data_IF_998694055831
#
_entry.id   IF_998694055831
#
_cell.length_a   1.000
_cell.length_b   1.000
_cell.length_c   1.000
_cell.angle_alpha   90.00
_cell.angle_beta   90.00
_cell.angle_gamma   90.00
#
_symmetry.space_group_name_H-M   'P 1'
#
loop_
_entity.id
_entity.type
_entity.pdbx_description
1 polymer ?
#
# COMPACT_ATOMS: atom_id res chain seq x y z
N UNK A 1 -12.71 -14.36 -5.84
CA UNK A 1 -11.36 -14.02 -6.84
C UNK A 1 -9.72 -14.87 -6.60
N UNK A 2 -9.70 -15.62 -7.76
CA UNK A 2 -8.24 -16.56 -7.49
C UNK A 2 -7.25 -15.51 -7.40
N UNK A 3 -6.37 -15.87 -5.88
CA UNK A 3 -5.49 -14.79 -5.57
C UNK A 3 -4.34 -14.99 -6.02
N UNK A 4 -4.14 -16.27 -7.05
CA UNK A 4 -2.90 -16.18 -8.37
C UNK A 4 -3.12 -15.39 -9.51
N UNK A 5 -4.62 -15.43 -9.99
CA UNK A 5 -4.93 -14.46 -10.58
C UNK A 5 -4.49 -13.04 -10.56
N UNK A 6 -4.84 -12.93 -9.25
CA UNK A 6 -5.09 -11.18 -8.58
C UNK A 6 -3.27 -11.00 -8.59
N UNK A 7 -2.29 -11.54 -7.84
CA UNK A 7 -0.98 -11.22 -8.30
C UNK A 7 -0.60 -11.05 -9.46
N UNK A 8 -0.96 -12.16 -10.62
CA UNK A 8 -0.23 -12.03 -11.71
C UNK A 8 -1.37 -11.06 -12.74
N UNK A 9 -1.95 -10.37 -12.30
CA UNK A 9 -3.00 -8.75 -13.26
C UNK A 9 -1.97 -8.11 -12.22
N UNK A 10 -1.53 -7.92 -10.99
CA UNK A 10 -0.64 -6.94 -10.27
C UNK A 10 0.40 -6.91 -10.89
N UNK A 11 1.27 -7.79 -10.84
CA UNK A 11 2.67 -8.15 -11.50
C UNK A 11 2.51 -7.92 -12.78
N UNK A 12 1.52 -7.83 -13.77
CA UNK A 12 1.74 -7.26 -15.07
C UNK A 12 0.73 -6.02 -15.27
N UNK A 13 0.43 -5.53 -14.68
CA UNK A 13 0.14 -3.63 -14.52
C UNK A 13 1.29 -3.61 -13.27
N UNK A 14 1.79 -3.29 -12.68
CA UNK A 14 3.41 -2.59 -12.08
C UNK A 14 4.52 -3.16 -12.29
N UNK A 15 4.67 -4.26 -13.45
CA UNK A 15 5.61 -4.34 -13.56
C UNK A 15 6.84 -5.34 -12.50
N UNK A 16 5.77 -5.37 -11.49
CA UNK A 16 6.97 -6.19 -9.97
C UNK A 16 6.35 -7.42 -9.86
N UNK A 17 7.46 -8.67 -9.18
CA UNK A 17 6.89 -9.49 -8.71
C UNK A 17 6.51 -9.78 -7.29
N UNK A 18 5.56 -10.33 -7.03
CA UNK A 18 5.04 -10.18 -5.55
C UNK A 18 5.18 -11.49 -5.06
N UNK A 19 5.48 -11.30 -3.44
CA UNK A 19 5.62 -12.54 -2.28
C UNK A 19 4.84 -11.77 -1.21
N UNK A 20 4.00 -13.30 -0.86
CA UNK A 20 3.47 -13.33 0.60
C UNK A 20 1.81 -12.77 -0.07
N UNK A 21 1.20 -13.33 1.46
CA UNK A 21 -0.03 -12.39 1.24
C UNK A 21 -0.77 -12.19 2.50
N UNK A 22 -1.52 -10.78 2.77
CA UNK A 22 -2.28 -10.78 4.29
C UNK A 22 -3.69 -10.40 4.05
N UNK A 23 -4.45 -10.88 4.59
CA UNK A 23 -5.87 -10.55 4.60
C UNK A 23 -6.02 -10.28 5.88
N UNK A 24 -6.37 -8.97 6.04
CA UNK A 24 -6.95 -8.56 7.69
C UNK A 24 -8.81 -8.32 7.74
N UNK A 25 -9.12 -8.71 8.84
CA UNK A 25 -9.97 -8.29 9.37
C UNK A 25 -10.29 -7.28 10.61
N UNK A 26 -10.71 -5.92 10.24
CA UNK A 26 -10.82 -5.10 11.35
C UNK A 26 -12.39 -5.06 12.29
N UNK A 27 -12.65 -5.43 13.30
CA UNK A 27 -13.93 -5.42 13.90
C UNK A 27 -14.31 -3.92 14.41
N UNK A 28 -15.86 -3.66 14.36
CA UNK A 28 -15.82 -2.41 15.70
C UNK A 28 -14.97 -2.09 16.41
N UNK A 29 -14.27 -0.95 15.87
CA UNK A 29 -13.41 -0.40 17.43
C UNK A 29 -11.83 -0.85 16.72
N UNK A 30 -11.95 -1.68 16.15
CA UNK A 30 -10.21 -1.95 15.22
C UNK A 30 -9.77 -0.81 14.46
N UNK A 31 -8.34 -0.81 14.74
CA UNK A 31 -7.77 0.42 13.92
C UNK A 31 -5.83 -0.16 14.08
N UNK A 32 -5.59 0.46 13.00
CA UNK A 32 -4.24 0.03 13.18
C UNK A 32 -3.12 1.38 13.12
N UNK A 33 -2.24 1.48 14.09
CA UNK A 33 -1.70 2.88 14.37
C UNK A 33 -0.63 3.78 13.26
N UNK A 34 -0.49 4.39 13.18
CA UNK A 34 0.44 5.16 12.26
C UNK A 34 2.01 4.27 11.72
N UNK A 35 2.30 4.18 10.92
CA UNK A 35 3.88 3.51 10.84
C UNK A 35 3.69 3.64 8.98
N UNK A 36 5.21 2.76 8.32
CA UNK A 36 5.79 2.98 7.01
C UNK A 36 5.50 1.30 7.09
N UNK A 37 5.63 0.41 6.24
CA UNK A 37 5.46 -0.57 5.58
C UNK A 37 6.60 -1.40 5.71
N UNK A 38 7.98 -0.72 5.44
CA UNK A 38 8.90 -1.36 6.06
C UNK A 38 9.27 -1.81 6.85
N UNK A 39 10.13 -3.21 7.13
CA UNK A 39 10.01 -3.88 8.16
C UNK A 39 11.40 -3.51 8.99
N UNK A 40 12.11 -2.85 8.20
CA UNK A 40 13.77 -2.30 8.54
C UNK A 40 14.38 -3.61 9.50
N UNK A 41 14.23 -4.90 8.95
CA UNK A 41 14.33 -5.90 9.22
C UNK A 41 15.34 -6.54 8.16
N UNK A 42 16.58 -6.34 8.58
CA UNK A 42 18.23 -6.88 8.10
C UNK A 42 17.70 -8.42 7.80
N UNK A 43 17.47 -9.50 8.48
CA UNK A 43 17.12 -10.92 8.33
C UNK A 43 16.08 -11.20 7.33
N UNK A 44 15.70 -10.58 6.80
CA UNK A 44 14.79 -10.79 5.60
C UNK A 44 15.42 -11.41 4.34
N UNK A 45 15.33 -12.76 3.75
CA UNK A 45 16.04 -12.84 2.87
C UNK A 45 15.65 -11.86 1.26
N UNK A 46 14.41 -11.58 1.27
CA UNK A 46 14.17 -10.75 0.45
C UNK A 46 14.07 -9.22 0.60
N UNK A 47 15.07 -8.72 1.04
CA UNK A 47 14.69 -7.18 1.57
C UNK A 47 13.67 -6.93 1.96
N UNK A 48 13.84 -5.64 2.42
CA UNK A 48 12.63 -4.65 2.60
C UNK A 48 11.32 -4.87 1.31
N UNK A 49 10.09 -4.21 1.90
CA UNK A 49 8.91 -3.99 0.90
C UNK A 49 8.92 -2.94 0.06
N UNK A 50 9.49 -3.15 -0.80
CA UNK A 50 9.54 -1.69 -2.09
C UNK A 50 8.16 -1.04 -2.14
N UNK A 51 7.13 -1.88 -1.98
CA UNK A 51 6.00 -1.13 -2.34
C UNK A 51 4.75 -2.11 -1.86
N UNK A 52 3.39 -1.57 -1.78
CA UNK A 52 2.18 -1.90 -1.21
C UNK A 52 1.81 -1.55 -2.08
N UNK A 53 0.69 -2.58 -2.29
CA UNK A 53 -0.86 -3.06 -3.01
C UNK A 53 -1.93 -3.38 -1.63
N UNK A 54 -2.81 -2.76 -1.41
CA UNK A 54 -3.97 -2.79 -0.38
C UNK A 54 -5.25 -2.54 -1.02
N UNK A 55 -5.92 -3.70 -1.04
CA UNK A 55 -7.22 -3.40 -1.52
C UNK A 55 -8.36 -3.77 -0.27
N UNK A 56 -9.63 -3.34 -0.56
CA UNK A 56 -10.94 -3.48 0.17
C UNK A 56 -11.74 -4.30 -0.19
N UNK A 57 -11.85 -5.34 0.23
CA UNK A 57 -12.77 -6.62 0.17
C UNK A 57 -14.45 -6.14 0.44
N UNK A 58 -14.66 -5.43 1.12
CA UNK A 58 -16.20 -4.65 1.47
C UNK A 58 -16.23 -3.40 1.62
N UNK A 59 -17.56 -2.95 1.27
CA UNK A 59 -17.73 -1.68 1.24
C UNK A 59 -17.57 -1.46 3.38
N UNK A 60 -17.24 -0.46 4.08
CA UNK A 60 -17.69 0.32 5.28
C UNK A 60 -18.19 0.89 5.46
N UNK A 61 -19.90 0.94 6.25
CA UNK A 61 -20.98 1.64 6.47
C UNK A 61 -20.25 3.07 7.33
N UNK A 62 -19.51 3.29 8.21
CA UNK A 62 -18.83 4.15 9.12
C UNK A 62 -17.53 3.80 9.69
N UNK A 63 -16.75 4.84 9.73
CA UNK A 63 -15.16 4.68 9.99
C UNK A 63 -14.32 3.84 9.10
N UNK A 64 -13.03 3.31 9.59
CA UNK A 64 -12.21 2.44 8.75
C UNK A 64 -11.48 3.06 7.78
N UNK A 65 -11.72 4.27 7.49
CA UNK A 65 -10.53 4.77 6.39
C UNK A 65 -8.83 4.57 6.40
N UNK A 66 -8.71 4.77 5.53
CA UNK A 66 -7.21 4.49 5.24
C UNK A 66 -6.68 5.87 5.20
N UNK A 67 -5.66 6.51 5.93
CA UNK A 67 -5.62 8.09 5.90
C UNK A 67 -3.88 7.80 5.54
N UNK A 68 -2.99 8.78 5.18
CA UNK A 68 -1.30 9.10 4.73
C UNK A 68 -1.55 10.41 5.59
N UNK A 69 -1.15 10.85 6.30
CA UNK A 69 -1.37 12.36 7.12
C UNK A 69 -0.25 13.29 6.62
N UNK A 70 0.73 12.41 6.38
CA UNK A 70 1.73 13.32 5.29
C UNK A 70 1.49 14.35 4.05
N UNK A 71 0.80 13.74 3.35
CA UNK A 71 0.29 13.86 1.98
C UNK A 71 -1.40 14.41 2.05
N UNK A 72 -2.15 14.45 3.49
CA UNK A 72 -3.37 14.74 3.48
C UNK A 72 -4.11 14.13 2.64
N UNK A 73 -3.99 12.70 2.11
CA UNK A 73 -4.96 11.98 2.08
C UNK A 73 -5.94 10.98 2.22
N UNK A 74 -6.84 10.96 1.96
CA UNK A 74 -7.68 9.77 2.96
C UNK A 74 -8.58 9.22 1.98
N UNK A 75 -8.23 7.86 2.48
CA UNK A 75 -9.03 6.87 1.70
C UNK A 75 -10.32 6.49 1.90
N UNK A 76 -11.73 6.05 1.56
CA UNK A 76 -12.67 5.69 2.07
C UNK A 76 -13.03 4.23 1.73
N UNK A 77 -12.88 3.09 2.52
CA UNK A 77 -13.46 1.80 1.88
C UNK A 77 -14.47 1.39 1.22
N UNK A 78 -14.05 1.03 -0.13
CA UNK A 78 -15.08 0.81 -1.11
C UNK A 78 -14.98 -0.47 -1.72
N UNK A 79 -15.53 -1.35 -1.43
CA UNK A 79 -15.43 -2.72 -2.39
C UNK A 79 -15.02 -2.82 -3.33
N UNK A 80 -13.88 -3.44 -3.56
CA UNK A 80 -12.97 -4.07 -4.90
C UNK A 80 -12.46 -2.26 -5.28
N UNK A 81 -12.13 -1.32 -4.83
CA UNK A 81 -11.01 -0.34 -4.79
C UNK A 81 -9.90 -1.06 -4.14
N UNK A 82 -8.67 -0.26 -4.69
CA UNK A 82 -7.43 -0.57 -4.07
C UNK A 82 -6.27 0.46 -4.22
N UNK A 83 -5.49 0.56 -3.52
CA UNK A 83 -4.28 1.53 -3.56
C UNK A 83 -2.96 1.35 -3.53
N UNK A 84 -2.33 1.60 -3.96
CA UNK A 84 -0.68 1.32 -4.68
C UNK A 84 0.17 2.24 -4.48
N UNK A 85 1.39 2.42 -3.44
CA UNK A 85 1.87 3.08 -3.45
C UNK A 85 3.75 2.60 -2.99
N UNK A 86 4.28 3.29 -3.33
CA UNK A 86 5.44 2.82 -2.91
C UNK A 86 6.31 3.29 -1.56
N UNK A 87 6.84 2.32 -0.99
CA UNK A 87 7.63 2.28 0.54
C UNK A 87 8.92 2.72 0.34
N UNK A 88 9.80 2.30 -0.60
CA UNK A 88 11.28 2.58 -0.35
C UNK A 88 11.18 3.60 -1.57
N UNK A 89 12.29 4.63 -1.39
CA UNK A 89 13.08 5.75 -2.40
C UNK A 89 13.75 4.84 -3.35
N UNK A 90 14.14 5.32 -4.01
CA UNK A 90 15.45 4.47 -5.01
C UNK A 90 16.43 4.23 -4.62
N UNK A 91 16.69 5.16 -3.69
CA UNK A 91 18.22 4.82 -3.00
C UNK A 91 17.93 3.65 -1.73
N UNK A 92 16.65 2.74 -1.77
CA UNK A 92 16.16 1.98 -0.92
C UNK A 92 15.90 2.69 0.30
N UNK A 93 15.99 4.24 0.95
CA UNK A 93 15.68 4.50 2.12
C UNK A 93 14.12 4.41 1.87
N UNK A 94 13.65 4.50 3.27
CA UNK A 94 12.04 4.35 4.01
C UNK A 94 11.55 5.88 2.97
N UNK A 95 10.28 5.76 2.37
CA UNK A 95 9.66 6.89 2.31
C UNK A 95 8.45 7.41 2.79
N UNK A 96 9.19 8.46 4.02
CA UNK A 96 8.22 9.36 4.75
C UNK A 96 6.94 9.59 4.42
N UNK A 97 6.89 9.80 3.23
CA UNK A 97 5.29 10.70 2.88
C UNK A 97 4.34 9.12 2.94
N UNK A 98 4.83 7.83 2.78
CA UNK A 98 3.82 6.48 3.21
C UNK A 98 3.31 6.74 4.48
N UNK A 99 3.30 7.20 5.28
CA UNK A 99 3.32 6.87 6.71
C UNK A 99 1.93 6.96 6.60
N UNK A 100 0.98 5.81 6.91
CA UNK A 100 -0.68 6.11 6.96
C UNK A 100 -0.91 5.07 8.20
N UNK A 101 -1.99 5.28 8.42
CA UNK A 101 -3.03 4.41 9.44
C UNK A 101 -4.71 3.83 8.94
N UNK A 102 -5.02 2.85 9.83
CA UNK A 102 -6.15 2.43 9.83
C UNK A 102 -6.84 3.27 10.44
N UNK A 103 -7.87 4.32 10.39
CA UNK A 103 -9.00 4.91 11.49
C UNK A 103 -10.02 4.10 12.06
N UNK A 104 -10.52 4.17 13.22
CA UNK A 104 -11.07 2.76 14.17
C UNK A 104 -12.53 2.52 12.97
N UNK A 105 -13.14 1.28 12.81
CA UNK A 105 -14.15 1.23 12.13
C UNK A 105 -15.41 1.56 13.20
N UNK A 106 -16.38 1.99 12.96
CA UNK A 106 -17.31 2.60 13.75
C UNK A 106 -18.56 1.72 13.79
N UNK A 107 -18.74 1.37 12.81
CA UNK A 107 -19.58 0.35 12.16
C UNK A 107 -19.30 -0.72 11.10
N UNK A 108 -19.65 -1.80 11.35
CA UNK A 108 -19.81 -2.57 10.67
C UNK A 108 -18.16 -3.45 10.97
N UNK A 109 -17.66 -3.95 9.60
CA UNK A 109 -16.41 -4.55 9.86
C UNK A 109 -15.39 -4.43 8.30
N UNK A 110 -14.09 -4.20 8.49
CA UNK A 110 -13.41 -3.61 7.44
C UNK A 110 -12.38 -4.85 7.06
N UNK A 111 -12.55 -5.45 6.06
CA UNK A 111 -12.01 -6.55 5.28
C UNK A 111 -10.68 -5.74 4.40
N UNK A 112 -9.90 -5.89 4.22
CA UNK A 112 -8.54 -5.74 3.45
C UNK A 112 -7.70 -6.74 3.10
N UNK A 113 -7.15 -6.97 1.88
CA UNK A 113 -6.05 -7.51 1.37
C UNK A 113 -5.14 -7.07 1.27
N UNK A 114 -3.72 -7.16 1.52
CA UNK A 114 -2.70 -6.51 1.15
C UNK A 114 -1.45 -7.34 0.52
N UNK A 115 -1.07 -6.95 -0.29
CA UNK A 115 0.38 -7.73 -0.70
C UNK A 115 1.38 -6.28 -1.47
N UNK A 116 2.68 -7.05 -0.73
CA UNK A 116 3.81 -6.58 -0.63
C UNK A 116 4.61 -6.91 -1.52
N UNK A 117 5.59 -6.11 -2.17
CA UNK A 117 6.22 -6.28 -3.12
C UNK A 117 8.17 -6.20 -2.51
N UNK A 118 9.05 -6.84 -2.97
CA UNK A 118 9.92 -6.78 -1.83
C UNK A 118 11.14 -6.16 -3.16
N UNK A 119 12.26 -5.55 -2.37
CA UNK A 119 13.30 -5.12 -3.04
C UNK A 119 14.31 -6.13 -3.86
N UNK A 120 14.19 -7.42 -2.81
CA UNK A 120 15.02 -8.63 -3.58
C UNK A 120 14.41 -9.04 -4.61
N UNK A 121 14.73 -9.45 -6.21
CA UNK A 121 13.85 -10.45 -7.24
C UNK A 121 13.09 -8.91 -7.80
N UNK A 122 13.00 -7.85 -7.78
CA UNK A 122 12.42 -6.74 -8.54
C UNK A 122 13.39 -5.35 -9.16
N UNK A 123 15.00 -5.84 -8.27
CA UNK A 123 15.80 -5.12 -8.71
C UNK A 123 16.73 -5.02 -9.90
N UNK A 124 15.97 -6.01 -10.84
CA UNK A 124 16.08 -5.55 -12.38
C UNK A 124 14.95 -4.81 -13.14
N UNK A 125 13.92 -4.67 -12.82
CA UNK A 125 12.91 -4.04 -12.79
C UNK A 125 12.97 -2.59 -12.59
N UNK A 126 13.17 -2.06 -11.30
CA UNK A 126 13.52 -0.89 -10.76
C UNK A 126 14.99 -1.01 -10.27
N UNK A 127 16.17 0.07 -11.25
CA UNK A 127 17.36 -0.41 -10.99
C UNK A 127 17.42 0.82 -9.59
N UNK A 128 18.25 0.39 -8.88
CA UNK A 128 18.34 1.67 -7.77
C UNK A 128 19.23 2.69 -8.11
N UNK A 129 18.93 3.86 -7.47
CA UNK A 129 19.59 4.75 -7.16
C UNK A 129 20.66 5.39 -6.39
N UNK A 130 21.26 5.84 -6.57
CA UNK A 130 22.63 6.38 -5.32
C UNK A 130 21.75 7.48 -4.36
N UNK A 131 20.56 8.37 -5.33
CA UNK A 131 19.85 9.17 -5.09
C UNK A 131 18.65 9.24 -4.32
N UNK A 132 17.97 9.84 -3.00
CA UNK A 132 17.43 9.64 -2.73
C UNK A 132 15.81 10.60 -3.71
N UNK A 133 15.31 9.34 -4.52
CA UNK A 133 14.19 9.81 -5.49
C UNK A 133 12.96 9.84 -5.28
N UNK A 134 12.22 10.71 -4.96
CA UNK A 134 10.44 10.17 -5.17
C UNK A 134 10.07 9.49 -5.95
N UNK A 135 9.17 7.86 -5.51
CA UNK A 135 9.28 7.11 -6.16
C UNK A 135 7.74 7.78 -7.30
N UNK A 136 6.95 8.81 -7.36
CA UNK A 136 5.70 9.33 -7.78
C UNK A 136 4.48 9.64 -7.02
N UNK A 137 5.12 9.35 -6.16
CA UNK A 137 3.77 10.07 -4.78
C UNK A 137 3.58 11.24 -4.79
N UNK A 138 4.46 12.20 -4.93
CA UNK A 138 3.80 13.55 -6.10
C UNK A 138 2.71 13.58 -7.23
N UNK A 139 3.09 12.14 -8.10
CA UNK A 139 2.33 12.11 -9.10
C UNK A 139 0.75 11.55 -9.01
N UNK A 140 0.72 10.42 -7.66
CA UNK A 140 -0.20 10.22 -7.34
C UNK A 140 -1.27 11.21 -6.62
N UNK A 141 -0.86 12.30 -5.87
CA UNK A 141 -1.30 13.24 -5.44
C UNK A 141 -2.29 14.00 -6.70
N UNK A 142 -1.82 14.44 -7.77
CA UNK A 142 -2.06 15.40 -8.70
C UNK A 142 -3.28 14.04 -9.26
N UNK A 143 -3.10 12.49 -9.35
CA UNK A 143 -3.68 11.75 -9.91
C UNK A 143 -5.35 11.67 -9.21
N UNK A 144 -4.80 11.05 -7.87
CA UNK A 144 -6.08 11.17 -6.65
C UNK A 144 -7.01 12.32 -6.43
N UNK A 145 -6.05 13.43 -6.95
CA UNK A 145 -7.38 15.12 -6.52
C UNK A 145 -7.69 15.30 -7.65
N UNK A 146 -7.50 14.72 -8.83
CA UNK A 146 -8.43 14.64 -10.11
C UNK A 146 -9.48 13.93 -9.73
N UNK A 147 -9.47 12.95 -9.46
CA UNK A 147 -10.52 11.99 -9.19
C UNK A 147 -11.17 12.18 -7.79
N UNK A 148 -10.62 13.34 -6.68
CA UNK A 148 -11.65 13.35 -5.76
C UNK A 148 -12.58 14.58 -6.25
N UNK A 149 -12.32 15.39 -7.65
CA UNK A 149 -12.66 16.67 -7.74
C UNK A 149 -13.89 16.19 -8.97
N UNK A 150 -13.95 14.70 -9.27
CA UNK A 150 -15.35 14.36 -10.33
C UNK A 150 -16.14 13.76 -9.73
#
# INVERSE_FOLDING_TARGET
>A
MDMFILCRVIAFRSGLFCSGRECLVLNPGGHFKMHVDPLSDDHNPFGDRLATFLMFLNDVPLGGRTVFPVINVTLKPKKGSAVFFWDLQRNGGDDSLTFHEACPVVIGEKWISTKWFHELGNDKVLPCSVEAEDTGLDDLKSKLLEEIEN
#
